data_IF_610909890783
#
_entry.id   IF_610909890783
#
_cell.length_a   1.000
_cell.length_b   1.000
_cell.length_c   1.000
_cell.angle_alpha   90.00
_cell.angle_beta   90.00
_cell.angle_gamma   90.00
#
_symmetry.space_group_name_H-M   'P 1'
#
loop_
_entity.id
_entity.type
_entity.pdbx_description
1 polymer ?
#
# COMPACT_ATOMS: atom_id res chain seq x y z
N UNK A 1 -17.76 22.75 -4.73
CA UNK A 1 -15.97 23.14 -4.66
C UNK A 1 -15.15 21.99 -5.19
N UNK A 2 -14.29 22.65 -6.47
CA UNK A 2 -13.21 21.04 -6.63
C UNK A 2 -12.17 21.12 -5.36
N UNK A 3 -11.81 19.99 -5.17
CA UNK A 3 -10.79 20.03 -4.13
C UNK A 3 -9.73 19.59 -5.01
N UNK A 4 -8.52 20.87 -5.66
CA UNK A 4 -7.45 20.31 -5.72
C UNK A 4 -5.95 19.48 -4.61
N UNK A 5 -5.88 18.60 -6.20
CA UNK A 5 -4.97 17.69 -4.98
C UNK A 5 -3.57 17.68 -5.41
N UNK A 6 -2.57 18.29 -4.24
CA UNK A 6 -1.63 18.23 -4.55
C UNK A 6 -0.69 16.78 -4.35
N UNK A 7 0.37 16.62 -5.42
CA UNK A 7 1.26 15.05 -4.91
C UNK A 7 2.46 15.73 -5.05
N UNK A 8 3.16 15.50 -3.72
CA UNK A 8 4.73 15.37 -4.10
C UNK A 8 5.08 13.55 -4.32
N UNK A 9 4.89 12.86 -5.55
CA UNK A 9 5.51 11.91 -5.59
C UNK A 9 6.35 10.50 -5.13
N UNK A 10 7.54 11.82 -4.85
CA UNK A 10 8.60 10.96 -4.57
C UNK A 10 8.72 10.76 -2.72
N UNK A 11 7.83 11.40 -2.07
CA UNK A 11 6.96 11.66 -0.73
C UNK A 11 6.11 10.68 0.07
N UNK A 12 5.34 10.46 -1.50
CA UNK A 12 4.18 8.79 -1.45
C UNK A 12 5.04 7.75 -1.53
N UNK A 13 5.84 7.94 -2.83
CA UNK A 13 6.94 6.17 -2.96
C UNK A 13 7.76 6.23 -1.92
N UNK A 14 8.36 6.74 -0.85
CA UNK A 14 8.71 6.81 -0.17
C UNK A 14 8.07 6.31 1.23
N UNK A 15 6.84 7.20 1.51
CA UNK A 15 6.48 6.32 3.07
C UNK A 15 5.70 5.33 2.61
N UNK A 16 5.29 4.75 1.02
CA UNK A 16 4.80 3.93 1.02
C UNK A 16 5.45 2.60 1.22
N UNK A 17 6.97 2.80 0.53
CA UNK A 17 8.55 1.94 0.78
C UNK A 17 8.19 1.81 2.03
N UNK A 18 8.31 2.26 3.02
CA UNK A 18 8.61 2.34 4.01
C UNK A 18 7.24 1.65 5.43
N UNK A 19 6.00 1.57 4.85
CA UNK A 19 4.79 0.36 4.75
C UNK A 19 4.98 -0.82 4.52
N UNK A 20 5.60 -1.03 3.27
CA UNK A 20 5.97 -2.25 2.76
C UNK A 20 6.81 -3.02 3.25
N UNK A 21 7.73 -2.42 3.60
CA UNK A 21 9.17 -2.76 4.21
C UNK A 21 8.23 -3.35 5.69
N UNK A 22 7.81 -2.76 6.48
CA UNK A 22 7.09 -2.73 8.03
C UNK A 22 6.09 -3.72 7.80
N UNK A 23 5.20 -3.78 7.02
CA UNK A 23 4.41 -4.90 6.51
C UNK A 23 4.65 -6.20 6.09
N UNK A 24 5.78 -6.61 5.54
CA UNK A 24 6.36 -7.54 4.89
C UNK A 24 7.82 -7.93 6.52
N UNK A 25 8.22 -7.16 6.89
CA UNK A 25 8.86 -7.51 8.36
C UNK A 25 8.05 -8.63 9.77
N UNK A 26 6.41 -8.09 9.38
CA UNK A 26 5.36 -8.76 10.33
C UNK A 26 5.44 -10.32 10.24
N UNK A 27 5.78 -10.96 11.44
CA UNK A 27 5.97 -12.79 11.34
C UNK A 27 4.88 -12.88 12.37
N UNK A 28 3.55 -12.90 12.17
CA UNK A 28 2.78 -13.52 13.00
C UNK A 28 2.97 -14.89 12.95
N UNK A 29 3.49 -15.54 14.10
CA UNK A 29 3.35 -17.04 14.16
C UNK A 29 3.00 -17.19 15.93
N UNK A 30 2.32 -18.27 16.20
CA UNK A 30 2.22 -18.75 16.89
C UNK A 30 2.64 -19.72 17.79
N UNK A 31 3.17 -19.69 19.19
CA UNK A 31 4.04 -21.10 19.28
C UNK A 31 3.35 -21.97 19.57
N UNK A 32 3.59 -23.53 19.15
CA UNK A 32 2.79 -24.74 19.43
C UNK A 32 2.55 -24.53 20.84
N UNK A 33 1.47 -25.31 20.81
CA UNK A 33 0.59 -25.62 22.44
C UNK A 33 1.72 -26.84 23.71
N UNK A 34 1.70 -26.66 24.51
CA UNK A 34 2.73 -27.01 25.31
C UNK A 34 1.92 -28.34 25.96
N UNK A 35 2.81 -29.78 25.20
CA UNK A 35 1.68 -31.11 25.17
C UNK A 35 1.83 -31.51 26.58
N UNK A 36 0.53 -32.13 27.10
CA UNK A 36 -0.06 -32.33 28.24
C UNK A 36 -0.45 -31.76 29.46
N UNK A 37 -0.38 -30.49 29.32
CA UNK A 37 -0.96 -29.07 29.71
C UNK A 37 -2.76 -29.54 29.85
N UNK A 38 -3.55 -29.23 31.32
CA UNK A 38 -4.78 -29.22 31.23
C UNK A 38 -4.86 -27.92 32.11
N UNK A 39 -4.24 -27.27 32.28
CA UNK A 39 -4.22 -25.83 32.88
C UNK A 39 -4.86 -24.69 31.65
N UNK A 40 -6.83 -24.78 32.13
CA UNK A 40 -7.83 -23.53 31.54
C UNK A 40 -7.07 -22.34 31.42
N UNK A 41 -6.11 -22.26 31.77
CA UNK A 41 -5.82 -20.37 31.59
C UNK A 41 -4.27 -20.87 30.01
N UNK A 42 -4.00 -21.90 30.38
CA UNK A 42 -3.41 -22.16 28.92
C UNK A 42 -3.74 -22.52 27.56
N UNK A 43 -4.66 -23.28 27.71
CA UNK A 43 -5.82 -23.65 27.10
C UNK A 43 -6.09 -21.62 26.19
N UNK A 44 -6.54 -21.13 27.23
CA UNK A 44 -7.24 -19.78 26.59
C UNK A 44 -6.01 -18.64 26.63
N UNK A 45 -4.70 -19.21 26.53
CA UNK A 45 -3.60 -18.26 25.86
C UNK A 45 -3.68 -18.90 25.07
N UNK A 46 -3.30 -19.70 24.25
CA UNK A 46 -2.95 -21.02 23.10
C UNK A 46 -3.95 -20.53 22.33
N UNK A 47 -5.56 -20.25 22.50
CA UNK A 47 -6.89 -19.30 22.14
C UNK A 47 -6.44 -18.08 21.48
N UNK A 48 -6.16 -17.59 22.84
CA UNK A 48 -5.50 -15.51 22.35
C UNK A 48 -4.58 -15.44 21.29
N UNK A 49 -3.48 -16.87 21.41
CA UNK A 49 -2.43 -16.27 20.53
C UNK A 49 -2.89 -16.66 18.85
N UNK A 50 -3.03 -17.84 18.60
CA UNK A 50 -4.08 -18.11 18.01
C UNK A 50 -4.72 -16.92 17.06
N UNK A 51 -5.72 -16.57 17.83
CA UNK A 51 -6.73 -15.30 17.51
C UNK A 51 -5.74 -13.79 17.09
N UNK A 52 -4.86 -13.91 18.20
CA UNK A 52 -3.35 -12.62 17.42
C UNK A 52 -2.72 -12.94 16.35
N UNK A 53 -2.47 -13.98 16.21
CA UNK A 53 -2.11 -14.71 14.42
C UNK A 53 -3.00 -14.76 13.92
N UNK A 54 -4.18 -15.06 13.71
CA UNK A 54 -4.76 -14.70 12.62
C UNK A 54 -5.26 -13.15 12.02
N UNK A 55 -5.33 -12.50 13.26
CA UNK A 55 -5.74 -10.80 13.56
C UNK A 55 -4.45 -10.00 12.15
N UNK A 56 -3.67 -10.83 13.07
CA UNK A 56 -2.36 -9.91 12.62
C UNK A 56 -1.54 -10.35 11.05
N UNK A 57 -2.23 -11.25 10.63
CA UNK A 57 -1.91 -11.99 9.32
C UNK A 57 -3.14 -11.69 8.28
N UNK A 58 -4.43 -11.27 9.01
CA UNK A 58 -5.59 -10.37 8.22
C UNK A 58 -4.95 -9.04 8.02
N UNK A 59 -4.34 -8.43 9.27
CA UNK A 59 -4.18 -7.45 8.98
C UNK A 59 -2.82 -6.64 8.16
N UNK A 60 -2.03 -7.47 8.18
CA UNK A 60 -0.76 -7.81 6.81
C UNK A 60 -1.23 -7.48 5.75
N UNK A 61 -2.35 -8.54 5.01
CA UNK A 61 -3.12 -8.99 4.03
C UNK A 61 -3.96 -7.14 3.53
N UNK A 62 -4.59 -6.66 4.65
CA UNK A 62 -5.21 -5.73 4.01
C UNK A 62 -3.90 -4.47 3.80
N UNK A 63 -3.27 -4.41 4.73
CA UNK A 63 -2.26 -3.48 4.49
C UNK A 63 -1.68 -3.30 3.22
N UNK A 64 -0.79 -4.84 2.69
CA UNK A 64 -0.15 -4.81 1.24
C UNK A 64 -1.13 -4.53 0.22
N UNK A 65 -2.17 -4.80 0.46
CA UNK A 65 -3.59 -4.61 -1.03
C UNK A 65 -3.62 -3.04 -0.72
N UNK A 66 -3.57 -2.47 0.76
CA UNK A 66 -4.33 -0.64 0.35
C UNK A 66 -2.66 0.25 -0.21
N UNK A 67 -1.62 -0.48 0.43
CA UNK A 67 -0.23 0.05 -0.11
C UNK A 67 -0.26 -0.27 -1.40
N UNK A 68 -0.47 -1.32 -2.32
CA UNK A 68 -0.30 -1.43 -3.56
C UNK A 68 -1.37 -0.58 -4.46
N UNK A 69 -2.51 -0.53 -4.22
CA UNK A 69 -3.88 0.44 -4.78
C UNK A 69 -3.47 1.51 -4.75
N UNK A 70 -2.28 2.34 -3.48
CA UNK A 70 -1.26 3.32 -3.19
C UNK A 70 -0.68 3.59 -4.35
N UNK A 71 -0.08 2.56 -4.13
CA UNK A 71 1.37 2.89 -5.36
C UNK A 71 0.36 3.29 -6.93
N UNK A 72 -0.87 2.15 -7.52
CA UNK A 72 -0.86 2.51 -8.53
C UNK A 72 -2.13 3.76 -9.01
N UNK A 73 -2.41 4.29 -7.81
CA UNK A 73 -2.92 5.42 -7.60
C UNK A 73 -2.32 6.76 -8.30
N UNK A 74 -1.11 6.33 -7.30
CA UNK A 74 0.08 7.43 -7.69
C UNK A 74 0.90 7.71 -9.27
N UNK A 75 0.71 6.17 -9.27
CA UNK A 75 1.36 6.20 -11.07
C UNK A 75 0.32 6.68 -11.96
N UNK A 76 -0.84 6.10 -11.46
CA UNK A 76 -1.97 6.52 -12.48
C UNK A 76 -2.08 8.52 -12.69
N UNK A 77 -2.20 8.96 -11.57
CA UNK A 77 -1.97 10.56 -11.30
C UNK A 77 -0.75 10.90 -12.48
N UNK A 78 0.72 10.24 -11.73
CA UNK A 78 1.99 10.97 -12.84
C UNK A 78 1.86 10.69 -13.82
N UNK A 79 0.90 10.12 -14.12
CA UNK A 79 0.79 9.50 -16.01
C UNK A 79 -0.50 10.34 -16.78
N UNK A 80 -1.69 10.55 -16.16
CA UNK A 80 -2.37 11.77 -15.86
C UNK A 80 -1.45 13.33 -16.03
N UNK A 81 -0.75 13.41 -15.31
CA UNK A 81 0.20 14.84 -15.56
C UNK A 81 0.89 15.09 -16.65
N UNK A 82 1.98 14.33 -16.93
CA UNK A 82 2.50 13.75 -18.01
C UNK A 82 1.77 13.89 -19.37
N UNK A 83 0.69 13.49 -19.58
CA UNK A 83 -0.21 13.24 -20.36
C UNK A 83 -0.91 14.81 -20.33
N UNK A 84 -1.37 15.39 -19.80
CA UNK A 84 -1.77 16.95 -19.55
C UNK A 84 -0.53 17.60 -20.09
N UNK A 85 0.88 17.85 -19.58
CA UNK A 85 2.06 18.50 -19.88
C UNK A 85 2.23 18.05 -21.64
N UNK A 86 2.75 17.16 -21.89
CA UNK A 86 2.21 16.75 -22.91
C UNK A 86 1.40 17.29 -24.47
N UNK A 87 0.30 17.45 -23.86
CA UNK A 87 -0.73 18.24 -24.99
C UNK A 87 -0.60 19.48 -24.55
N UNK A 88 -0.40 20.31 -22.98
CA UNK A 88 0.56 21.95 -23.90
C UNK A 88 1.25 22.19 -24.11
N UNK A 89 2.58 20.99 -24.06
CA UNK A 89 3.65 21.46 -24.93
C UNK A 89 3.39 21.18 -26.45
N UNK A 90 2.47 20.25 -26.71
CA UNK A 90 2.11 20.07 -28.42
C UNK A 90 1.26 21.87 -28.31
N UNK A 91 0.01 22.29 -27.93
CA UNK A 91 -0.65 23.80 -28.11
C UNK A 91 0.57 24.53 -28.28
N UNK A 92 1.54 24.69 -26.77
CA UNK A 92 2.22 26.09 -27.00
C UNK A 92 3.63 26.20 -28.39
N UNK A 93 3.44 24.69 -28.81
CA UNK A 93 4.35 24.64 -29.96
C UNK A 93 3.57 25.40 -31.45
N UNK A 94 2.86 25.30 -31.37
CA UNK A 94 1.75 26.04 -32.50
C UNK A 94 1.10 25.05 -33.46
N UNK A 95 0.22 24.98 -34.67
CA UNK A 95 0.27 23.99 -35.48
C UNK A 95 1.39 23.27 -36.12
N UNK A 96 1.79 22.24 -36.35
CA UNK A 96 2.22 21.74 -37.34
C UNK A 96 2.55 22.46 -38.82
N UNK A 97 3.13 22.78 -39.13
CA UNK A 97 2.97 23.53 -41.15
C UNK A 97 2.73 22.00 -41.47
N UNK A 98 1.75 21.51 -41.92
CA UNK A 98 2.27 20.63 -43.04
C UNK A 98 2.46 21.13 -44.32
N UNK A 99 3.33 20.73 -44.44
CA UNK A 99 4.79 20.78 -46.13
C UNK A 99 4.09 20.43 -47.39
N UNK A 100 3.17 21.02 -47.40
CA UNK A 100 2.33 20.65 -49.40
C UNK A 100 3.93 20.12 -49.97
#
# INVERSE_FOLDING_TARGET
MSTEVKIVYADVENKVGDITNAAELLNPKVEPPIPGNTLDVVSKLTELSMKLETLLTNYQRVLLANTEMTTNSVIFMRESDDKVASAMQETLAGPRKVSQ
#
